data_IF_510158696658
#
_entry.id   IF_510158696658
#
_cell.length_a   1.000
_cell.length_b   1.000
_cell.length_c   1.000
_cell.angle_alpha   90.00
_cell.angle_beta   90.00
_cell.angle_gamma   90.00
#
_symmetry.space_group_name_H-M   'P 1'
#
loop_
_entity.id
_entity.type
_entity.pdbx_description
1 polymer ?
#
# COMPACT_ATOMS: atom_id res chain seq x y z
N UNK A 1 35.69 12.44 -59.00
CA UNK A 1 35.07 10.90 -58.38
C UNK A 1 33.60 11.14 -58.50
N UNK A 2 33.07 9.85 -59.46
CA UNK A 2 32.05 10.19 -60.64
C UNK A 2 31.07 8.94 -59.55
N UNK A 3 30.11 9.96 -58.89
CA UNK A 3 29.14 9.14 -58.22
C UNK A 3 28.31 8.92 -59.18
N UNK A 4 27.72 7.60 -60.03
CA UNK A 4 27.09 7.60 -60.70
C UNK A 4 25.34 7.13 -60.03
N UNK A 5 25.09 8.41 -59.21
CA UNK A 5 23.72 8.79 -58.82
C UNK A 5 22.34 8.52 -60.27
N UNK A 6 21.59 7.56 -60.48
CA UNK A 6 20.77 7.05 -60.89
C UNK A 6 19.72 7.68 -59.49
N UNK A 7 19.21 9.42 -59.95
CA UNK A 7 18.17 9.34 -59.33
C UNK A 7 16.96 9.29 -60.37
N UNK A 8 16.52 8.66 -59.91
CA UNK A 8 14.71 8.41 -61.06
C UNK A 8 14.00 9.14 -60.12
N UNK A 9 13.76 10.17 -61.23
CA UNK A 9 12.36 11.11 -60.28
C UNK A 9 11.20 10.70 -61.08
N UNK A 10 10.35 10.13 -60.53
CA UNK A 10 8.99 9.98 -61.69
C UNK A 10 8.16 10.76 -60.61
N UNK A 11 8.04 11.88 -61.55
CA UNK A 11 6.87 12.95 -61.24
C UNK A 11 5.25 12.42 -61.98
N UNK A 12 4.49 12.16 -61.38
CA UNK A 12 3.12 11.54 -62.18
C UNK A 12 2.04 12.87 -61.17
N UNK A 13 1.98 13.72 -62.90
CA UNK A 13 0.94 14.77 -63.58
C UNK A 13 1.12 14.77 -64.85
N UNK A 14 0.04 14.80 -65.43
CA UNK A 14 0.16 15.25 -66.87
C UNK A 14 0.10 16.98 -67.32
N UNK A 15 0.12 17.42 -66.32
CA UNK A 15 0.49 18.95 -67.03
C UNK A 15 1.06 19.84 -66.04
N UNK A 16 2.31 19.58 -66.13
CA UNK A 16 3.26 21.29 -65.78
C UNK A 16 5.00 20.70 -66.22
N UNK A 17 5.30 21.48 -67.36
CA UNK A 17 6.74 22.13 -67.78
C UNK A 17 7.64 22.41 -66.98
N UNK A 18 8.65 21.76 -66.09
CA UNK A 18 10.03 22.59 -65.62
C UNK A 18 9.89 22.07 -64.71
N UNK A 19 10.77 21.01 -64.11
CA UNK A 19 11.46 20.67 -62.80
C UNK A 19 12.65 21.58 -62.84
N UNK A 20 12.57 22.80 -61.92
CA UNK A 20 13.72 23.32 -62.15
C UNK A 20 14.28 23.37 -60.63
N UNK A 21 15.51 22.35 -60.45
CA UNK A 21 16.45 22.72 -59.59
C UNK A 21 16.65 23.92 -59.01
N UNK A 22 16.27 24.01 -57.94
CA UNK A 22 16.46 25.46 -57.43
C UNK A 22 18.11 25.98 -57.03
N UNK A 23 18.53 24.74 -56.72
CA UNK A 23 20.23 24.78 -55.82
C UNK A 23 20.93 24.21 -56.62
N UNK A 24 21.85 24.46 -56.38
CA UNK A 24 23.44 24.27 -57.13
C UNK A 24 24.31 22.96 -56.22
N UNK A 25 23.70 22.49 -55.80
CA UNK A 25 24.21 21.43 -54.83
C UNK A 25 23.08 20.29 -54.30
N UNK A 26 23.20 19.50 -54.49
CA UNK A 26 22.73 17.95 -54.12
C UNK A 26 23.17 17.57 -52.71
N UNK A 27 22.56 17.82 -51.33
CA UNK A 27 23.07 17.80 -50.38
C UNK A 27 22.61 16.40 -50.52
N UNK A 28 23.91 15.16 -50.18
CA UNK A 28 23.62 13.79 -49.54
C UNK A 28 23.68 13.52 -48.55
N UNK A 29 22.96 12.96 -47.52
CA UNK A 29 23.16 12.32 -45.96
C UNK A 29 22.93 11.07 -45.84
N UNK A 30 24.17 10.34 -45.83
CA UNK A 30 23.93 8.73 -45.65
C UNK A 30 23.70 8.51 -44.06
N UNK A 31 22.67 8.29 -44.23
CA UNK A 31 21.82 8.11 -42.75
C UNK A 31 22.84 6.69 -41.98
N UNK A 32 22.81 6.83 -40.73
CA UNK A 32 24.04 5.66 -39.90
C UNK A 32 22.70 4.41 -39.63
N UNK A 33 23.40 3.14 -39.85
CA UNK A 33 22.73 2.24 -39.52
C UNK A 33 21.92 2.18 -37.98
N UNK A 34 20.97 1.82 -38.06
CA UNK A 34 20.01 1.21 -36.79
C UNK A 34 20.96 0.43 -35.45
N UNK A 35 20.77 0.76 -34.28
CA UNK A 35 21.66 -0.09 -33.58
C UNK A 35 21.42 -1.86 -34.25
N UNK A 36 20.66 -2.22 -34.52
CA UNK A 36 20.31 -3.78 -34.92
C UNK A 36 20.81 -3.60 -36.59
N UNK A 37 21.67 -3.02 -37.20
CA UNK A 37 22.17 -3.10 -38.21
C UNK A 37 23.04 -2.80 -38.42
N UNK A 38 24.10 -4.01 -39.46
CA UNK A 38 25.91 -3.53 -39.75
C UNK A 38 25.87 -2.94 -40.56
N UNK A 39 26.72 -2.16 -40.56
CA UNK A 39 27.73 -1.65 -41.89
C UNK A 39 28.51 -2.51 -42.32
N UNK A 40 28.11 -2.83 -43.87
CA UNK A 40 28.82 -3.50 -45.05
C UNK A 40 29.07 -2.97 -45.74
N UNK A 41 31.00 -2.69 -45.59
CA UNK A 41 31.49 -1.87 -46.65
C UNK A 41 31.80 -3.11 -48.02
N UNK A 42 31.29 -1.88 -49.14
CA UNK A 42 31.84 -2.94 -50.53
C UNK A 42 32.58 -1.73 -51.30
N UNK A 43 33.74 -2.52 -51.27
CA UNK A 43 35.07 -2.27 -52.50
C UNK A 43 34.68 -2.44 -53.54
N UNK A 44 34.19 -1.25 -54.77
CA UNK A 44 34.43 -0.80 -55.89
C UNK A 44 35.33 -0.20 -56.68
N UNK A 45 36.37 -1.35 -57.06
CA UNK A 45 37.40 -1.09 -58.26
C UNK A 45 36.86 -0.21 -59.38
N UNK A 46 37.24 0.99 -59.90
CA UNK A 46 37.15 1.75 -60.91
C UNK A 46 38.81 1.82 -61.48
N UNK A 47 38.57 1.10 -62.81
CA UNK A 47 39.69 1.62 -63.26
C UNK A 47 40.92 2.08 -62.62
N UNK A 48 41.82 0.83 -62.35
CA UNK A 48 43.06 0.90 -61.72
C UNK A 48 43.32 2.11 -60.49
N UNK A 49 43.06 3.16 -60.28
CA UNK A 49 43.70 3.90 -59.67
C UNK A 49 42.76 4.48 -57.92
N UNK A 50 41.86 3.92 -57.98
CA UNK A 50 40.84 4.29 -56.79
C UNK A 50 40.09 2.90 -56.58
N UNK A 51 39.60 2.73 -55.09
CA UNK A 51 38.95 1.77 -54.17
C UNK A 51 38.08 2.76 -53.87
N UNK A 52 36.56 3.08 -54.30
CA UNK A 52 35.43 3.60 -53.23
C UNK A 52 35.00 2.70 -52.94
N UNK A 53 34.92 2.92 -51.27
CA UNK A 53 34.30 2.29 -50.50
C UNK A 53 33.39 2.87 -50.08
N UNK A 54 31.64 2.53 -50.11
CA UNK A 54 30.47 2.92 -49.62
C UNK A 54 30.52 1.50 -48.07
N UNK A 55 29.20 1.91 -47.50
CA UNK A 55 28.45 1.08 -46.62
C UNK A 55 26.94 1.20 -47.13
N UNK A 56 26.20 -0.15 -46.40
CA UNK A 56 25.25 -0.16 -46.69
C UNK A 56 24.48 -0.73 -45.57
N UNK A 57 23.50 -0.83 -44.94
CA UNK A 57 23.02 -1.32 -43.85
C UNK A 57 22.03 -2.21 -43.82
N UNK A 58 22.65 -3.93 -43.27
CA UNK A 58 22.41 -5.18 -43.34
C UNK A 58 21.81 -5.65 -41.51
N UNK A 59 20.12 -6.41 -42.04
CA UNK A 59 20.44 -7.48 -40.88
C UNK A 59 21.22 -8.42 -40.43
N UNK A 60 21.13 -8.48 -39.27
CA UNK A 60 22.18 -9.84 -38.96
C UNK A 60 21.46 -11.56 -39.58
N UNK A 61 21.96 -11.84 -40.50
CA UNK A 61 21.53 -12.85 -41.08
C UNK A 61 21.35 -14.21 -40.09
N UNK A 62 20.70 -14.95 -39.68
CA UNK A 62 20.44 -15.79 -39.04
C UNK A 62 20.65 -17.59 -39.53
N UNK A 63 21.51 -17.81 -38.43
CA UNK A 63 21.01 -19.45 -38.66
C UNK A 63 19.46 -20.03 -39.30
N UNK A 64 19.21 -20.82 -40.01
CA UNK A 64 17.45 -21.20 -40.50
C UNK A 64 17.12 -21.88 -39.09
N UNK A 65 18.28 -22.24 -37.84
CA UNK A 65 17.55 -23.03 -36.75
C UNK A 65 17.35 -21.72 -35.85
N UNK A 66 17.54 -20.54 -35.90
CA UNK A 66 17.22 -19.26 -35.09
C UNK A 66 15.38 -19.29 -35.41
N UNK A 67 14.68 -19.19 -34.85
CA UNK A 67 13.09 -19.16 -34.73
C UNK A 67 12.73 -17.37 -34.80
N UNK A 68 13.69 -17.01 -35.74
CA UNK A 68 12.86 -15.48 -36.26
C UNK A 68 11.97 -14.93 -36.58
N UNK A 69 11.26 -16.27 -37.21
CA UNK A 69 9.68 -16.06 -38.18
C UNK A 69 9.01 -16.27 -36.88
N UNK A 70 8.98 -16.89 -35.55
CA UNK A 70 7.88 -16.83 -34.70
C UNK A 70 7.70 -16.15 -33.14
N UNK A 71 8.94 -14.82 -33.27
CA UNK A 71 8.77 -13.98 -32.86
C UNK A 71 9.68 -14.47 -31.43
N UNK A 72 10.44 -15.43 -31.63
CA UNK A 72 11.39 -16.25 -29.97
C UNK A 72 12.25 -15.58 -29.70
N UNK A 73 12.95 -14.80 -31.03
CA UNK A 73 14.50 -15.05 -30.90
C UNK A 73 14.73 -13.73 -31.91
N UNK A 74 15.33 -13.12 -31.29
CA UNK A 74 16.16 -12.04 -32.36
C UNK A 74 17.67 -12.05 -32.60
N UNK A 75 17.96 -11.51 -33.67
CA UNK A 75 19.17 -12.02 -34.38
C UNK A 75 20.41 -10.82 -34.13
N UNK A 76 21.16 -11.47 -34.17
CA UNK A 76 22.01 -10.11 -33.11
C UNK A 76 23.86 -10.53 -33.68
N UNK A 77 24.15 -9.21 -34.22
CA UNK A 77 25.64 -9.88 -34.87
C UNK A 77 26.86 -10.07 -33.63
N UNK A 78 28.02 -11.62 -34.53
CA UNK A 78 28.63 -11.86 -33.33
C UNK A 78 29.76 -10.76 -33.26
N UNK A 79 31.15 -10.99 -32.63
CA UNK A 79 32.32 -9.96 -32.27
C UNK A 79 32.69 -9.82 -33.81
N UNK A 80 32.61 -10.68 -34.90
CA UNK A 80 33.04 -10.32 -36.26
C UNK A 80 32.42 -9.30 -37.22
N UNK A 81 32.88 -8.14 -37.03
CA UNK A 81 31.59 -7.45 -37.63
C UNK A 81 32.10 -7.06 -39.39
N UNK A 82 32.52 -7.65 -39.80
CA UNK A 82 33.50 -7.69 -41.30
C UNK A 82 32.99 -8.37 -42.09
N UNK A 83 31.68 -9.12 -41.54
CA UNK A 83 31.12 -10.00 -42.45
C UNK A 83 30.02 -10.34 -41.91
N UNK A 84 28.94 -10.26 -42.80
CA UNK A 84 27.32 -10.99 -42.50
C UNK A 84 27.51 -11.95 -42.49
N UNK A 85 28.11 -13.07 -42.23
CA UNK A 85 27.82 -14.58 -42.39
C UNK A 85 26.87 -15.69 -41.32
N UNK A 86 25.98 -16.42 -41.49
CA UNK A 86 24.81 -16.75 -40.87
C UNK A 86 25.95 -17.81 -39.49
N UNK A 87 27.19 -17.97 -39.63
CA UNK A 87 27.35 -19.30 -38.42
C UNK A 87 27.98 -17.75 -37.57
N UNK A 88 28.48 -17.18 -37.77
CA UNK A 88 29.20 -15.93 -36.91
C UNK A 88 28.13 -15.19 -36.14
N UNK A 89 26.90 -14.94 -36.97
CA UNK A 89 25.52 -14.13 -36.04
C UNK A 89 25.46 -14.91 -34.88
N UNK A 90 24.64 -14.23 -33.60
CA UNK A 90 24.45 -15.12 -32.22
C UNK A 90 23.09 -15.14 -32.69
N UNK A 91 21.72 -15.93 -32.19
CA UNK A 91 20.44 -16.23 -31.96
C UNK A 91 20.03 -15.71 -30.37
N UNK A 92 20.13 -14.88 -30.14
CA UNK A 92 19.56 -14.12 -28.72
C UNK A 92 17.87 -14.39 -28.84
N UNK A 93 17.72 -15.02 -27.71
CA UNK A 93 16.27 -15.32 -27.38
C UNK A 93 15.64 -13.81 -26.64
N UNK A 94 14.52 -13.83 -27.27
CA UNK A 94 13.55 -12.78 -26.67
C UNK A 94 12.97 -13.45 -24.83
N UNK A 95 12.89 -12.31 -24.12
CA UNK A 95 12.29 -12.45 -23.25
C UNK A 95 10.95 -13.52 -22.74
N UNK A 96 11.83 -14.27 -21.91
CA UNK A 96 10.34 -15.61 -22.08
C UNK A 96 10.81 -16.95 -22.90
N UNK A 97 11.99 -16.66 -23.51
CA UNK A 97 12.53 -17.71 -24.07
C UNK A 97 14.19 -17.86 -23.69
N UNK A 98 14.45 -19.45 -23.81
CA UNK A 98 15.90 -19.50 -23.47
C UNK A 98 16.44 -21.19 -24.01
N UNK A 99 17.33 -21.64 -23.73
CA UNK A 99 17.80 -23.09 -24.07
C UNK A 99 18.59 -22.59 -25.67
N UNK A 100 19.01 -23.53 -26.52
CA UNK A 100 19.46 -23.61 -27.28
C UNK A 100 18.54 -23.61 -28.53
N UNK A 101 18.60 -22.10 -29.43
CA UNK A 101 17.99 -21.87 -30.54
C UNK A 101 16.41 -21.25 -29.91
N UNK A 102 16.16 -20.78 -28.87
CA UNK A 102 15.06 -20.54 -28.33
C UNK A 102 13.79 -21.48 -27.83
N UNK A 103 14.41 -22.74 -28.11
CA UNK A 103 13.39 -23.70 -28.02
C UNK A 103 12.56 -23.70 -26.87
N UNK A 104 13.35 -23.68 -25.79
CA UNK A 104 12.22 -23.66 -24.20
C UNK A 104 11.80 -22.34 -23.77
N UNK A 105 10.41 -22.38 -23.47
CA UNK A 105 10.07 -21.36 -23.44
C UNK A 105 10.22 -21.52 -21.46
N UNK A 106 11.03 -20.24 -21.19
CA UNK A 106 11.50 -19.89 -19.97
C UNK A 106 10.20 -19.50 -19.38
N UNK A 107 9.35 -20.29 -18.35
CA UNK A 107 8.74 -20.27 -17.15
C UNK A 107 9.90 -19.84 -16.27
N UNK A 108 9.75 -17.76 -15.63
CA UNK A 108 9.84 -17.71 -14.51
C UNK A 108 9.53 -18.36 -13.63
N UNK A 109 10.67 -19.41 -13.23
CA UNK A 109 10.60 -20.04 -11.83
C UNK A 109 9.99 -19.55 -10.37
N UNK A 110 8.84 -19.34 -10.23
CA UNK A 110 8.47 -18.28 -9.59
C UNK A 110 8.94 -19.17 -8.16
N UNK A 111 9.17 -18.40 -7.06
CA UNK A 111 9.76 -18.98 -5.66
C UNK A 111 8.50 -19.71 -4.96
N UNK A 112 8.45 -21.03 -4.08
CA UNK A 112 7.08 -21.43 -3.94
C UNK A 112 6.98 -20.91 -2.89
N UNK A 113 7.67 -19.64 -1.60
CA UNK A 113 7.28 -19.01 -0.59
C UNK A 113 6.01 -18.03 -0.86
N UNK A 114 5.59 -17.67 -2.12
CA UNK A 114 5.04 -16.44 -2.20
C UNK A 114 3.47 -16.64 -2.71
N UNK A 115 3.47 -18.00 -3.26
CA UNK A 115 1.65 -18.45 -3.46
C UNK A 115 0.83 -18.46 -2.37
N UNK A 116 0.68 -17.36 -1.90
CA UNK A 116 -0.57 -16.96 -0.61
C UNK A 116 -1.87 -17.85 -0.81
N UNK A 117 -2.71 -17.72 -1.97
CA UNK A 117 -3.87 -18.55 -1.95
C UNK A 117 -4.24 -20.27 -2.54
N UNK A 118 -3.15 -20.60 -2.41
CA UNK A 118 -3.02 -22.09 -2.32
C UNK A 118 -4.06 -22.57 -1.83
N UNK A 119 -4.05 -23.10 -0.36
CA UNK A 119 -4.57 -23.19 0.85
C UNK A 119 -5.45 -22.58 1.84
N UNK A 120 -6.65 -22.74 2.09
CA UNK A 120 -7.56 -21.96 3.10
C UNK A 120 -6.18 -21.77 4.18
N UNK A 121 -5.35 -22.09 4.27
CA UNK A 121 -4.55 -21.43 5.17
C UNK A 121 -3.70 -20.43 5.39
N UNK A 122 -3.46 -19.98 3.95
CA UNK A 122 -2.50 -19.23 2.99
C UNK A 122 -3.56 -17.96 2.96
N UNK A 123 -4.97 -18.22 3.01
CA UNK A 123 -5.94 -17.23 2.40
C UNK A 123 -6.38 -16.62 3.99
N UNK A 124 -6.45 -17.29 5.33
CA UNK A 124 -6.49 -17.51 6.16
C UNK A 124 -5.51 -16.91 6.89
N UNK A 125 -4.30 -16.82 7.02
CA UNK A 125 -2.90 -15.93 7.36
C UNK A 125 -3.04 -14.44 6.53
N UNK A 126 -3.07 -14.66 5.52
CA UNK A 126 -3.35 -13.32 4.76
C UNK A 126 -3.99 -12.55 4.97
N UNK A 127 -5.28 -12.62 5.36
CA UNK A 127 -6.49 -11.89 6.24
C UNK A 127 -6.41 -11.59 7.68
N UNK A 128 -5.22 -12.29 8.56
CA UNK A 128 -5.61 -12.08 9.52
C UNK A 128 -4.13 -11.34 9.40
N UNK A 129 -3.36 -11.56 8.89
CA UNK A 129 -2.10 -10.25 8.82
C UNK A 129 -2.48 -8.72 8.17
N UNK A 130 -3.26 -9.10 7.36
CA UNK A 130 -3.56 -7.55 6.66
C UNK A 130 -4.25 -6.87 7.32
N UNK A 131 -5.63 -7.44 8.22
CA UNK A 131 -6.13 -6.30 9.46
C UNK A 131 -5.56 -6.09 10.53
N UNK A 132 -4.68 -7.28 11.04
CA UNK A 132 -3.63 -7.20 12.41
C UNK A 132 -3.00 -5.95 12.39
N UNK A 133 -2.51 -5.87 11.13
CA UNK A 133 -1.78 -4.53 10.88
C UNK A 133 -2.25 -3.16 10.94
N UNK A 134 -3.39 -3.06 10.56
CA UNK A 134 -4.04 -2.12 10.22
C UNK A 134 -4.94 -1.17 11.62
N UNK A 135 -5.35 -2.90 12.46
CA UNK A 135 -5.93 -2.51 14.07
C UNK A 135 -4.79 -2.05 14.74
N UNK A 136 -3.69 -2.49 14.58
CA UNK A 136 -2.16 -2.10 15.38
C UNK A 136 -2.02 -0.81 15.57
N UNK A 137 -1.96 -0.14 13.99
CA UNK A 137 -1.35 1.06 13.71
C UNK A 137 -2.79 1.74 13.75
N UNK A 138 -4.07 1.47 14.05
CA UNK A 138 -5.51 2.18 14.60
C UNK A 138 -5.64 2.34 16.15
N UNK A 139 -5.19 1.33 17.06
CA UNK A 139 -4.95 1.42 18.35
C UNK A 139 -3.80 2.30 18.96
N UNK A 140 -2.49 1.58 18.32
CA UNK A 140 -1.19 2.99 18.43
C UNK A 140 -2.14 4.48 18.50
N UNK A 141 -2.82 4.86 17.10
CA UNK A 141 -3.23 6.07 16.90
C UNK A 141 -4.14 6.25 17.74
N UNK A 142 -4.94 5.58 18.51
CA UNK A 142 -6.09 5.63 19.62
C UNK A 142 -5.22 5.82 21.05
N UNK A 143 -4.39 5.10 21.28
CA UNK A 143 -3.39 5.34 22.39
C UNK A 143 -3.06 7.08 22.17
N UNK A 144 -2.66 7.53 21.40
CA UNK A 144 -1.54 9.02 21.43
C UNK A 144 -2.58 9.81 21.11
N UNK A 145 -3.97 9.79 20.66
CA UNK A 145 -5.01 10.67 20.64
C UNK A 145 -5.63 10.98 22.04
N UNK A 146 -6.14 9.58 23.09
CA UNK A 146 -6.47 9.70 24.42
C UNK A 146 -5.66 10.50 25.04
N UNK A 147 -4.37 9.95 25.56
CA UNK A 147 -3.43 10.80 25.88
C UNK A 147 -3.31 12.52 26.43
N UNK A 148 -3.30 12.39 24.69
CA UNK A 148 -3.26 14.34 24.11
C UNK A 148 -4.72 14.75 24.29
N UNK A 149 -6.29 14.12 24.41
CA UNK A 149 -7.28 14.68 24.98
C UNK A 149 -7.17 15.02 26.54
N UNK A 150 -6.16 14.44 26.68
CA UNK A 150 -6.44 14.73 28.74
C UNK A 150 -5.50 15.57 28.90
N UNK A 151 -4.09 15.96 28.06
CA UNK A 151 -3.18 16.75 28.44
C UNK A 151 -3.60 18.28 27.54
N UNK A 152 -4.30 18.08 26.38
CA UNK A 152 -4.89 19.20 25.96
C UNK A 152 -5.88 20.14 26.93
N UNK A 153 -5.68 21.45 26.77
CA UNK A 153 -6.61 22.89 27.47
C UNK A 153 -7.54 22.99 26.02
N UNK A 154 -8.81 23.17 26.36
CA UNK A 154 -9.73 23.67 25.67
C UNK A 154 -9.70 25.11 25.43
N UNK A 155 -9.51 25.63 24.32
CA UNK A 155 -9.39 26.82 23.98
C UNK A 155 -10.01 28.25 24.40
N UNK A 156 -11.54 27.40 24.43
CA UNK A 156 -12.98 28.28 24.93
C UNK A 156 -12.67 28.44 25.91
N UNK A 157 -12.22 27.26 26.81
CA UNK A 157 -12.18 27.45 28.55
C UNK A 157 -10.89 28.13 28.80
N UNK A 158 -9.88 28.50 28.45
CA UNK A 158 -8.59 28.99 28.44
C UNK A 158 -9.27 30.53 28.10
N UNK A 159 -9.67 30.92 27.03
CA UNK A 159 -9.97 32.10 26.97
C UNK A 159 -10.93 32.67 27.85
N UNK A 160 -11.81 31.86 28.08
CA UNK A 160 -12.90 32.95 29.06
C UNK A 160 -12.41 32.85 30.48
N UNK A 161 -11.61 31.81 30.53
CA UNK A 161 -10.95 32.17 31.98
C UNK A 161 -9.80 33.22 32.28
N UNK A 162 -9.17 33.40 31.08
CA UNK A 162 -8.44 34.58 30.73
C UNK A 162 -9.31 36.40 30.58
N UNK A 163 -10.11 35.96 29.89
CA UNK A 163 -10.79 36.85 29.83
C UNK A 163 -11.91 37.52 31.11
N UNK A 164 -12.56 36.66 32.19
CA UNK A 164 -12.24 36.90 33.22
C UNK A 164 -11.24 37.76 34.48
N UNK A 165 -10.11 36.52 34.59
CA UNK A 165 -9.42 37.32 35.17
C UNK A 165 -9.29 38.76 34.68
N UNK A 166 -8.91 39.34 33.36
CA UNK A 166 -8.90 40.54 33.19
C UNK A 166 -9.76 41.55 33.28
N UNK A 167 -11.25 40.83 33.29
CA UNK A 167 -12.29 42.29 34.03
C UNK A 167 -12.02 42.14 35.68
N UNK A 168 -11.59 41.19 36.34
CA UNK A 168 -11.34 40.90 37.79
C UNK A 168 -10.24 42.05 38.38
N UNK A 169 -9.08 42.29 37.25
CA UNK A 169 -8.23 43.06 36.99
C UNK A 169 -8.74 44.64 36.67
N UNK A 170 -9.17 45.05 35.82
CA UNK A 170 -9.68 46.27 35.78
C UNK A 170 -10.76 46.64 36.96
N UNK A 171 -11.45 45.22 37.17
CA UNK A 171 -12.35 46.33 38.18
C UNK A 171 -11.89 46.50 40.00
N UNK A 172 -10.85 46.23 39.73
CA UNK A 172 -9.63 46.20 40.95
C UNK A 172 -9.29 47.47 41.28
N UNK A 173 -8.75 47.73 40.05
CA UNK A 173 -7.49 48.92 39.55
C UNK A 173 -8.74 49.96 39.51
N UNK A 174 -9.93 49.87 39.51
CA UNK A 174 -10.82 51.11 39.56
C UNK A 174 -10.97 51.49 41.22
N UNK A 175 -10.80 50.73 41.87
CA UNK A 175 -10.99 51.08 43.77
C UNK A 175 -10.30 51.43 44.20
N UNK A 176 -8.58 51.52 43.66
CA UNK A 176 -7.54 51.70 44.28
C UNK A 176 -6.81 52.94 44.17
N UNK A 177 -7.59 53.97 42.88
CA UNK A 177 -7.12 55.12 42.58
C UNK A 177 -8.53 56.31 43.33
N UNK A 178 -8.94 56.18 44.36
CA UNK A 178 -9.77 57.32 44.66
C UNK A 178 -8.55 58.48 45.19
N UNK A 179 -7.63 58.48 45.47
CA UNK A 179 -6.52 59.17 46.03
C UNK A 179 -5.40 59.62 45.78
N UNK A 180 -5.52 59.65 44.47
CA UNK A 180 -3.90 59.93 43.68
C UNK A 180 -4.22 60.90 42.49
N UNK A 181 -4.46 62.44 42.72
CA UNK A 181 -3.69 63.28 42.20
C UNK A 181 -2.16 63.40 41.32
N UNK A 182 -1.83 62.49 40.30
CA UNK A 182 -0.97 62.55 39.41
C UNK A 182 -1.09 62.20 38.16
N UNK A 183 -1.22 63.31 37.81
CA UNK A 183 -1.38 63.76 35.97
C UNK A 183 -0.09 63.35 35.11
N UNK A 184 0.10 62.72 34.49
CA UNK A 184 1.21 62.42 33.22
C UNK A 184 1.20 61.18 32.60
N UNK A 185 0.53 61.16 31.39
CA UNK A 185 2.14 60.20 30.43
C UNK A 185 1.14 58.71 30.33
N UNK A 186 0.23 58.70 30.15
CA UNK A 186 0.08 57.14 29.44
C UNK A 186 -0.71 57.07 28.35
N UNK A 187 -0.56 56.88 26.76
CA UNK A 187 -0.93 57.56 25.94
C UNK A 187 0.01 56.86 24.93
N UNK A 188 0.31 55.51 24.94
CA UNK A 188 0.50 54.64 23.67
C UNK A 188 0.63 52.90 24.34
N UNK A 189 -1.07 52.99 24.51
CA UNK A 189 -1.61 51.51 24.44
C UNK A 189 -1.71 51.34 23.58
N UNK A 190 -0.50 50.34 22.42
CA UNK A 190 -0.52 49.91 21.55
C UNK A 190 -1.77 48.77 21.64
N UNK A 191 -2.49 48.73 20.67
CA UNK A 191 -3.64 47.81 20.55
C UNK A 191 -3.12 45.69 20.54
N UNK A 192 -2.27 45.48 21.88
CA UNK A 192 -2.00 44.21 21.94
C UNK A 192 -3.18 43.00 21.32
N UNK A 193 -2.60 42.13 20.48
CA UNK A 193 -4.07 41.03 19.65
C UNK A 193 -4.43 40.37 21.06
N UNK A 194 -5.14 39.59 20.82
CA UNK A 194 -5.70 38.43 22.06
C UNK A 194 -4.59 37.58 21.99
N UNK A 195 -3.95 36.87 21.09
CA UNK A 195 -3.39 35.91 21.12
C UNK A 195 -1.81 36.81 21.89
N UNK A 196 -1.54 37.39 21.58
CA UNK A 196 -0.30 38.24 22.24
C UNK A 196 -0.61 38.12 23.86
N UNK A 197 -2.31 38.61 24.00
CA UNK A 197 -2.73 38.90 25.89
C UNK A 197 -2.16 37.41 26.06
N UNK A 198 -2.84 36.38 25.95
CA UNK A 198 -2.92 34.56 26.34
C UNK A 198 -1.42 34.21 26.26
N UNK A 199 -0.35 34.48 25.21
CA UNK A 199 0.70 34.23 24.99
C UNK A 199 1.57 34.95 26.31
N UNK A 200 1.32 35.92 26.64
CA UNK A 200 1.89 36.52 27.38
C UNK A 200 1.36 36.00 29.49
N UNK A 201 0.08 35.94 29.56
CA UNK A 201 -0.62 35.35 30.68
C UNK A 201 0.38 33.82 30.69
N UNK A 202 0.20 32.89 29.73
CA UNK A 202 0.75 31.98 29.75
C UNK A 202 1.94 31.44 29.80
N UNK A 203 3.24 32.74 29.21
CA UNK A 203 4.59 32.93 29.93
C UNK A 203 5.17 33.00 31.19
N UNK A 204 4.04 34.16 32.14
CA UNK A 204 4.21 34.50 33.34
C UNK A 204 3.72 33.31 34.21
N UNK A 205 2.59 32.48 33.81
CA UNK A 205 2.45 31.28 34.46
C UNK A 205 3.73 30.54 34.56
N UNK A 206 4.17 29.66 33.15
CA UNK A 206 5.27 29.10 33.12
C UNK A 206 6.42 29.93 34.19
N UNK A 207 6.79 30.63 33.66
CA UNK A 207 7.88 31.75 34.81
C UNK A 207 7.68 31.44 36.48
N UNK A 208 6.09 31.58 36.96
CA UNK A 208 6.11 31.61 38.19
C UNK A 208 5.85 29.71 38.62
N UNK A 209 5.85 28.96 37.42
CA UNK A 209 6.13 27.57 38.10
C UNK A 209 7.70 27.07 37.95
N UNK A 210 8.48 27.68 37.36
CA UNK A 210 9.88 27.39 37.15
C UNK A 210 10.25 27.99 38.77
N UNK A 211 9.97 29.45 38.92
CA UNK A 211 10.45 30.11 40.02
C UNK A 211 9.91 28.98 41.52
N UNK A 212 8.94 28.51 41.88
CA UNK A 212 8.53 27.85 42.43
C UNK A 212 9.17 26.06 42.80
N UNK A 213 9.39 26.02 41.46
CA UNK A 213 9.67 24.45 41.04
C UNK A 213 11.18 24.26 41.75
N UNK A 214 12.03 25.41 40.82
CA UNK A 214 13.80 25.19 41.40
C UNK A 214 14.29 26.51 42.22
N UNK A 215 13.10 26.62 43.22
CA UNK A 215 13.40 27.26 44.78
C UNK A 215 14.42 25.97 45.58
N UNK A 216 15.41 25.81 45.83
CA UNK A 216 16.14 25.07 46.38
C UNK A 216 15.29 24.69 47.93
N UNK A 217 14.91 23.21 48.06
CA UNK A 217 14.32 23.11 49.80
C UNK A 217 15.25 24.08 50.07
N UNK A 218 14.38 25.02 51.09
CA UNK A 218 15.08 25.61 52.29
C UNK A 218 15.24 24.62 53.69
N UNK A 219 16.24 24.16 53.41
CA UNK A 219 16.37 23.18 54.29
C UNK A 219 16.43 24.10 55.55
N UNK A 220 15.35 24.72 56.08
CA UNK A 220 15.27 25.08 57.39
C UNK A 220 15.97 24.16 58.08
N UNK A 221 16.87 24.72 59.08
CA UNK A 221 17.74 23.84 60.20
C UNK A 221 16.29 23.93 61.09
N UNK A 222 16.42 22.31 61.67
CA UNK A 222 14.53 22.14 61.91
C UNK A 222 15.53 22.09 63.69
N UNK A 223 15.08 23.07 64.39
CA UNK A 223 15.84 23.14 65.76
C UNK A 223 14.94 22.05 66.33
N UNK A 224 15.82 21.29 66.97
CA UNK A 224 14.68 20.09 67.46
C UNK A 224 14.65 20.07 68.71
N UNK A 225 13.34 20.87 69.21
CA UNK A 225 12.97 21.08 70.85
C UNK A 225 11.45 21.39 70.49
N UNK A 226 10.30 20.15 69.98
CA UNK A 226 8.91 19.67 70.47
C UNK A 226 8.03 18.95 69.82
N UNK A 227 8.36 17.98 70.29
CA UNK A 227 7.88 16.46 69.72
C UNK A 227 5.90 17.03 70.51
N UNK A 228 4.87 17.70 70.10
CA UNK A 228 4.07 17.97 70.36
C UNK A 228 2.84 16.65 69.84
N UNK A 229 2.22 16.01 70.24
CA UNK A 229 1.30 15.28 69.54
C UNK A 229 0.26 16.20 69.57
N UNK A 230 0.23 16.80 67.80
CA UNK A 230 -0.99 16.87 67.23
C UNK A 230 -1.43 15.99 66.38
N UNK A 231 -3.17 15.84 66.15
CA UNK A 231 -3.97 15.08 66.25
C UNK A 231 -3.58 14.91 64.26
N UNK A 232 -3.42 13.65 63.72
CA UNK A 232 -3.93 13.11 62.51
C UNK A 232 -4.94 13.95 61.94
N UNK A 233 -4.78 14.79 61.60
CA UNK A 233 -5.61 15.61 60.14
C UNK A 233 -4.86 14.75 58.73
N UNK A 234 -5.49 13.20 58.52
CA UNK A 234 -5.12 12.81 56.95
C UNK A 234 -6.21 13.71 56.13
N UNK A 235 -4.88 15.02 55.42
CA UNK A 235 -5.36 15.24 54.55
C UNK A 235 -5.41 14.59 53.26
N UNK A 236 -6.92 14.20 53.22
CA UNK A 236 -7.10 14.10 51.81
C UNK A 236 -7.48 14.58 50.90
N UNK A 237 -6.52 14.57 50.36
CA UNK A 237 -6.23 14.52 48.61
C UNK A 237 -6.16 13.72 47.53
N UNK A 238 -7.40 13.46 46.81
CA UNK A 238 -8.11 12.47 46.32
C UNK A 238 -9.36 12.02 46.48
N UNK A 239 -10.46 12.44 46.30
CA UNK A 239 -11.53 12.03 46.48
C UNK A 239 -12.81 13.06 45.37
N UNK A 240 -11.87 12.97 44.57
CA UNK A 240 -12.10 13.39 43.07
C UNK A 240 -12.69 13.06 41.63
N UNK A 241 -13.09 11.03 41.70
CA UNK A 241 -13.20 10.59 40.53
C UNK A 241 -13.82 9.14 40.71
N UNK A 242 -15.62 9.51 40.66
CA UNK A 242 -16.17 8.67 40.71
C UNK A 242 -18.37 8.75 40.02
N UNK A 243 -17.96 10.18 39.85
CA UNK A 243 -19.25 10.29 39.07
C UNK A 243 -19.85 10.34 37.94
N UNK A 244 -18.64 10.48 36.75
CA UNK A 244 -18.65 10.20 35.43
C UNK A 244 -18.46 8.73 34.69
N UNK A 245 -19.60 8.41 34.41
CA UNK A 245 -19.83 6.99 33.36
C UNK A 245 -20.53 5.72 34.55
N UNK A 246 -21.33 5.51 35.10
CA UNK A 246 -22.12 4.62 35.13
C UNK A 246 -23.18 4.31 34.31
N UNK A 247 -23.57 5.35 33.30
CA UNK A 247 -24.74 4.99 32.46
C UNK A 247 -24.75 4.64 31.12
N UNK A 248 -23.48 4.38 30.63
CA UNK A 248 -23.52 3.96 29.34
C UNK A 248 -23.24 2.39 28.84
N UNK A 249 -22.95 1.66 29.84
CA UNK A 249 -22.78 -0.23 29.70
C UNK A 249 -23.80 -0.90 29.63
N UNK A 250 -25.15 -0.29 29.67
CA UNK A 250 -25.94 -1.14 29.77
C UNK A 250 -27.01 -1.43 28.39
N UNK A 251 -26.61 -0.64 26.93
CA UNK A 251 -27.45 -1.11 25.83
C UNK A 251 -26.70 -1.57 25.01
N UNK A 252 -25.58 -2.19 25.17
CA UNK A 252 -24.84 -3.09 23.69
C UNK A 252 -25.05 -3.92 24.03
N UNK A 253 -25.07 -4.82 25.12
CA UNK A 253 -25.21 -6.31 24.92
C UNK A 253 -26.22 -7.38 24.82
N UNK A 254 -27.63 -5.89 24.41
CA UNK A 254 -28.64 -6.59 23.86
C UNK A 254 -28.86 -6.56 22.25
N UNK A 255 -27.81 -6.36 21.56
CA UNK A 255 -28.23 -6.14 19.84
C UNK A 255 -27.84 -7.03 19.17
N UNK A 256 -26.50 -7.89 20.10
CA UNK A 256 -25.96 -8.75 19.10
C UNK A 256 -26.69 -9.98 19.30
N UNK A 257 -27.28 -10.22 19.82
CA UNK A 257 -27.89 -11.70 19.54
C UNK A 257 -29.26 -12.32 19.02
N UNK A 258 -29.88 -10.90 18.11
CA UNK A 258 -30.76 -11.06 17.07
C UNK A 258 -30.62 -11.00 15.57
N UNK A 259 -29.39 -10.29 15.63
CA UNK A 259 -28.65 -10.04 14.10
C UNK A 259 -28.15 -11.17 13.87
N UNK A 260 -27.32 -12.33 14.40
CA UNK A 260 -26.61 -13.23 14.47
C UNK A 260 -27.39 -14.40 13.81
N UNK A 261 -29.09 -14.19 14.48
CA UNK A 261 -29.74 -15.26 13.80
C UNK A 261 -30.51 -15.16 12.99
N UNK A 262 -30.53 -14.08 11.92
CA UNK A 262 -31.05 -13.77 11.06
C UNK A 262 -29.97 -13.98 9.90
N UNK A 263 -28.64 -14.06 9.80
CA UNK A 263 -27.96 -14.50 8.97
C UNK A 263 -27.72 -15.84 8.94
N UNK A 264 -27.98 -16.61 9.62
CA UNK A 264 -28.49 -18.10 9.63
C UNK A 264 -29.75 -18.57 8.89
N UNK A 265 -30.78 -17.91 9.13
CA UNK A 265 -31.73 -18.28 8.54
C UNK A 265 -31.47 -18.37 6.86
N UNK A 266 -30.58 -17.58 6.13
CA UNK A 266 -30.40 -17.39 4.65
C UNK A 266 -29.95 -18.58 4.07
N UNK A 267 -28.65 -18.97 4.77
CA UNK A 267 -27.79 -19.71 4.11
C UNK A 267 -28.76 -21.26 4.07
N UNK A 268 -30.24 -21.52 4.50
CA UNK A 268 -30.32 -22.74 4.77
C UNK A 268 -31.18 -23.12 3.22
N UNK A 269 -30.94 -21.84 1.95
CA UNK A 269 -32.42 -21.94 1.09
C UNK A 269 -32.03 -22.48 -0.41
N UNK A 270 -30.36 -22.68 -0.57
CA UNK A 270 -29.55 -23.17 -1.87
C UNK A 270 -28.69 -24.09 -1.59
N UNK A 271 -28.92 -25.24 -1.41
CA UNK A 271 -27.56 -26.17 -1.70
C UNK A 271 -27.97 -26.95 -2.70
N UNK A 272 -28.03 -26.50 -3.69
CA UNK A 272 -28.12 -27.37 -5.29
C UNK A 272 -27.03 -26.95 -6.02
N UNK A 273 -26.01 -26.05 -5.89
CA UNK A 273 -25.26 -25.34 -7.06
C UNK A 273 -23.80 -25.69 -6.56
N UNK A 274 -23.41 -26.48 -6.64
CA UNK A 274 -22.03 -26.90 -6.41
C UNK A 274 -21.20 -26.05 -7.65
N UNK A 275 -21.47 -24.71 -8.41
CA UNK A 275 -21.17 -24.15 -9.55
C UNK A 275 -19.43 -24.26 -9.01
N UNK A 276 -18.74 -25.03 -9.18
CA UNK A 276 -17.25 -25.08 -9.74
C UNK A 276 -17.03 -23.99 -10.88
N UNK A 277 -17.52 -22.82 -10.43
CA UNK A 277 -16.90 -22.06 -11.84
C UNK A 277 -15.63 -22.48 -12.63
N UNK A 278 -15.64 -23.74 -13.68
CA UNK A 278 -14.63 -23.87 -14.68
C UNK A 278 -14.82 -22.86 -15.47
N UNK A 279 -13.11 -22.02 -15.42
CA UNK A 279 -12.97 -20.98 -16.31
C UNK A 279 -12.75 -21.73 -17.92
N UNK A 280 -13.12 -21.11 -18.95
CA UNK A 280 -13.32 -21.79 -20.13
C UNK A 280 -11.88 -21.70 -20.60
N UNK A 281 -10.50 -21.43 -19.58
CA UNK A 281 -9.47 -21.83 -20.06
C UNK A 281 -9.34 -23.04 -18.97
N UNK A 282 -10.20 -23.66 -18.58
CA UNK A 282 -9.89 -25.35 -17.99
C UNK A 282 -9.47 -25.15 -16.22
N UNK A 283 -9.08 -23.55 -16.19
CA UNK A 283 -8.47 -23.76 -15.12
C UNK A 283 -9.22 -23.80 -14.09
N UNK A 284 -8.76 -24.05 -12.58
CA UNK A 284 -9.59 -24.02 -11.66
C UNK A 284 -9.01 -22.88 -10.45
N UNK A 285 -9.79 -21.83 -10.30
CA UNK A 285 -9.38 -20.65 -9.00
C UNK A 285 -9.71 -21.24 -7.79
N UNK A 286 -9.06 -21.44 -6.66
CA UNK A 286 -9.43 -21.22 -5.65
C UNK A 286 -10.11 -19.87 -5.20
N UNK A 287 -11.28 -19.70 -4.81
CA UNK A 287 -12.08 -18.69 -4.53
C UNK A 287 -12.20 -18.88 -3.01
N UNK A 288 -11.23 -17.76 -2.20
CA UNK A 288 -11.48 -17.82 -1.00
C UNK A 288 -12.55 -17.54 -0.46
N UNK A 289 -12.79 -18.43 0.81
CA UNK A 289 -14.42 -18.68 1.41
C UNK A 289 -14.36 -17.34 2.26
N UNK A 290 -13.57 -16.72 2.61
CA UNK A 290 -12.92 -15.29 3.45
C UNK A 290 -13.23 -14.46 2.86
N UNK A 291 -13.66 -14.25 1.72
CA UNK A 291 -13.61 -12.87 1.42
C UNK A 291 -14.99 -12.16 1.70
N UNK A 292 -15.79 -12.96 2.27
CA UNK A 292 -17.43 -12.42 3.01
C UNK A 292 -16.38 -11.60 3.93
N UNK A 293 -15.83 -12.55 4.84
CA UNK A 293 -15.25 -12.10 6.21
C UNK A 293 -13.87 -11.00 5.75
N UNK A 294 -13.50 -10.86 4.99
CA UNK A 294 -12.23 -9.64 4.39
C UNK A 294 -13.11 -8.30 4.12
N UNK A 295 -14.11 -8.15 3.31
CA UNK A 295 -15.19 -7.47 3.79
C UNK A 295 -16.33 -7.02 4.84
N UNK A 296 -16.41 -7.58 5.55
CA UNK A 296 -16.83 -7.42 6.91
C UNK A 296 -15.60 -6.48 7.71
N UNK A 297 -14.22 -7.17 7.89
CA UNK A 297 -13.32 -6.45 8.48
C UNK A 297 -12.70 -5.39 7.79
N UNK A 298 -12.76 -5.28 6.53
CA UNK A 298 -12.72 -4.06 5.98
C UNK A 298 -13.93 -3.01 6.13
N UNK A 299 -14.97 -3.10 6.31
CA UNK A 299 -16.11 -2.35 7.01
C UNK A 299 -15.66 -2.20 8.27
N UNK A 300 -15.28 -2.64 9.88
CA UNK A 300 -15.14 -2.51 11.52
C UNK A 300 -14.14 -1.63 10.86
N UNK A 301 -12.76 -1.68 10.15
CA UNK A 301 -11.87 -1.00 10.50
C UNK A 301 -12.10 0.48 9.86
N UNK A 302 -13.05 0.75 8.49
CA UNK A 302 -13.23 1.63 7.98
C UNK A 302 -14.08 2.41 9.36
N UNK A 303 -14.78 1.92 10.23
CA UNK A 303 -15.83 2.76 11.08
C UNK A 303 -14.69 3.16 11.93
N UNK A 304 -13.59 2.29 12.41
CA UNK A 304 -12.91 2.72 13.71
C UNK A 304 -12.38 3.61 13.25
N UNK A 305 -11.71 4.10 12.00
CA UNK A 305 -10.83 5.00 11.29
C UNK A 305 -11.95 6.31 10.95
N UNK A 306 -12.99 6.53 10.54
CA UNK A 306 -14.17 7.16 11.04
C UNK A 306 -14.19 7.64 12.87
N UNK A 307 -13.84 7.03 13.96
CA UNK A 307 -14.22 7.52 14.89
C UNK A 307 -12.80 7.78 15.39
N UNK A 308 -11.78 7.65 14.47
CA UNK A 308 -10.59 8.54 15.32
C UNK A 308 -10.22 9.26 14.59
N UNK A 309 -10.98 10.17 13.00
CA UNK A 309 -11.05 11.29 12.29
C UNK A 309 -11.91 12.38 13.21
N UNK A 310 -12.80 11.55 13.79
CA UNK A 310 -13.56 12.57 14.93
C UNK A 310 -12.87 13.04 16.11
N UNK A 311 -12.25 12.13 16.69
CA UNK A 311 -11.33 12.04 17.57
C UNK A 311 -10.19 13.66 17.21
N UNK A 312 -9.84 13.36 15.99
CA UNK A 312 -8.45 14.06 15.59
C UNK A 312 -9.52 15.52 15.07
N UNK A 313 -10.58 15.47 14.70
CA UNK A 313 -11.10 17.04 14.88
C UNK A 313 -11.37 17.54 16.10
N UNK A 314 -11.74 16.91 16.98
CA UNK A 314 -12.33 17.43 17.93
C UNK A 314 -11.04 17.99 18.73
N UNK A 315 -9.30 16.94 19.24
CA UNK A 315 -8.32 17.30 19.25
C UNK A 315 -7.63 18.76 18.66
N UNK A 316 -7.90 18.64 17.78
CA UNK A 316 -7.69 19.90 16.94
C UNK A 316 -7.93 21.38 17.25
N UNK A 317 -9.21 21.20 17.88
CA UNK A 317 -9.67 22.32 18.44
C UNK A 317 -9.04 23.05 19.51
N UNK A 318 -8.19 22.17 20.29
CA UNK A 318 -7.01 22.20 21.41
C UNK A 318 -6.37 22.88 21.75
N UNK A 319 -5.94 23.82 22.23
CA UNK A 319 -4.61 24.67 22.19
C UNK A 319 -3.78 23.73 23.13
N UNK A 320 -2.44 24.29 22.87
CA UNK A 320 -1.27 23.02 23.56
C UNK A 320 -0.44 21.69 23.41
N UNK A 321 -1.99 21.58 21.82
CA UNK A 321 -1.58 20.04 21.49
C UNK A 321 -0.32 20.22 21.00
N UNK A 322 0.51 19.06 20.87
CA UNK A 322 1.36 18.98 20.42
C UNK A 322 1.77 18.81 18.56
N UNK A 323 3.01 19.81 18.38
CA UNK A 323 2.90 19.38 16.55
C UNK A 323 2.72 18.32 15.88
N UNK A 324 3.01 17.46 16.80
CA UNK A 324 3.35 16.09 16.11
C UNK A 324 1.61 15.15 15.88
N UNK A 325 0.86 15.73 17.15
CA UNK A 325 -0.89 14.85 16.52
C UNK A 325 -1.16 15.79 15.07
N UNK A 326 -0.70 16.93 14.71
CA UNK A 326 -1.46 17.89 13.75
C UNK A 326 -0.82 16.90 12.97
N UNK A 327 0.56 16.62 12.65
CA UNK A 327 1.04 15.67 11.17
C UNK A 327 0.71 14.58 11.28
N UNK A 328 0.54 13.62 12.19
CA UNK A 328 -0.43 12.37 12.69
C UNK A 328 -2.02 12.32 12.11
N UNK A 329 -2.43 13.29 12.70
CA UNK A 329 -4.33 13.64 11.84
C UNK A 329 -3.78 13.74 10.15
N UNK A 330 -2.86 14.90 9.55
CA UNK A 330 -2.83 14.76 8.31
C UNK A 330 -2.67 13.13 7.51
N UNK A 331 -1.31 12.74 8.27
CA UNK A 331 -1.31 11.36 8.00
C UNK A 331 -2.37 10.51 7.64
N UNK A 332 -3.55 10.70 8.76
CA UNK A 332 -4.26 9.52 8.92
C UNK A 332 -5.45 10.00 7.73
N UNK A 333 -5.76 11.03 7.63
CA UNK A 333 -6.34 12.18 6.30
C UNK A 333 -6.02 11.37 4.44
N UNK A 334 -4.31 11.42 4.60
CA UNK A 334 -3.84 11.07 3.55
C UNK A 334 -4.00 9.90 3.44
N UNK A 335 -3.83 8.72 4.19
CA UNK A 335 -4.31 7.64 4.21
C UNK A 335 -5.78 7.06 3.79
N UNK A 336 -6.49 7.68 4.60
CA UNK A 336 -8.09 7.60 3.51
C UNK A 336 -8.06 8.26 2.26
N UNK A 337 -7.29 9.35 1.50
CA UNK A 337 -7.81 9.92 0.29
C UNK A 337 -6.93 9.03 -0.68
N UNK A 338 -5.68 8.63 -0.25
CA UNK A 338 -5.14 7.64 -0.87
C UNK A 338 -5.04 6.39 -1.18
N UNK A 339 -5.39 6.02 0.38
CA UNK A 339 -5.88 4.11 0.58
C UNK A 339 -6.51 3.38 -0.67
N UNK A 340 -7.54 3.85 -0.95
CA UNK A 340 -8.54 3.09 -2.22
C UNK A 340 -7.73 3.55 -3.66
N UNK A 341 -6.88 4.51 -3.41
CA UNK A 341 -5.96 4.99 -5.05
C UNK A 341 -4.48 3.43 -5.15
N UNK A 342 -4.24 3.15 -3.82
CA UNK A 342 -3.06 2.59 -3.39
C UNK A 342 -3.28 0.33 -3.68
N UNK A 343 -4.99 0.67 -3.43
CA UNK A 343 -5.24 -1.02 -3.80
C UNK A 343 -5.46 -0.90 -5.29
N UNK A 344 -5.21 -0.62 -6.49
CA UNK A 344 -5.43 -0.91 -7.71
C UNK A 344 -5.70 -2.62 -7.70
N UNK A 345 -7.45 -2.50 -8.06
CA UNK A 345 -8.31 -3.57 -7.85
C UNK A 345 -7.62 -4.38 -9.06
N UNK A 346 -6.62 -4.12 -10.20
CA UNK A 346 -6.03 -5.37 -10.83
C UNK A 346 -6.17 -7.16 -10.42
N UNK A 347 -6.88 -7.38 -10.67
CA UNK A 347 -6.33 -9.22 -10.20
C UNK A 347 -4.86 -9.75 -10.40
N UNK A 348 -4.67 -8.79 -11.83
CA UNK A 348 -3.15 -9.24 -12.43
C UNK A 348 -1.93 -9.00 -12.00
N UNK A 349 -2.35 -8.40 -10.82
CA UNK A 349 -1.03 -7.54 -9.59
C UNK A 349 -1.01 -8.73 -9.02
N UNK A 350 -2.39 -9.66 -8.06
CA UNK A 350 -2.03 -10.48 -7.14
C UNK A 350 -2.04 -11.91 -7.77
N UNK A 351 -2.56 -12.09 -8.61
CA UNK A 351 -2.53 -13.46 -9.47
C UNK A 351 -2.07 -13.83 -10.32
N UNK A 352 -0.59 -14.31 -9.79
CA UNK A 352 -0.14 -15.58 -10.50
C UNK A 352 -0.57 -16.43 -10.83
N UNK A 353 -0.91 -17.16 -12.12
CA UNK A 353 -1.68 -18.39 -13.05
C UNK A 353 -0.95 -19.43 -12.24
N UNK A 354 -0.81 -19.89 -11.86
CA UNK A 354 -0.61 -21.62 -11.16
C UNK A 354 -0.54 -22.50 -12.52
N UNK A 355 0.42 -22.77 -13.45
CA UNK A 355 0.56 -23.87 -14.56
C UNK A 355 0.36 -25.29 -13.86
N UNK A 356 -0.58 -25.65 -14.91
CA UNK A 356 -0.86 -27.03 -14.79
C UNK A 356 0.80 -27.82 -14.56
N UNK A 357 0.59 -28.79 -13.59
CA UNK A 357 1.62 -29.97 -13.72
C UNK A 357 1.48 -30.61 -15.11
N UNK A 358 3.16 -30.91 -15.65
CA UNK A 358 3.85 -31.12 -16.90
C UNK A 358 2.78 -32.40 -16.88
N UNK A 359 2.09 -32.70 -18.05
CA UNK A 359 1.56 -33.98 -18.71
C UNK A 359 2.46 -34.73 -18.94
N UNK A 360 2.18 -35.66 -17.96
CA UNK A 360 3.79 -36.78 -17.47
C UNK A 360 4.11 -37.80 -19.32
N UNK A 361 2.90 -37.58 -20.04
CA UNK A 361 3.02 -38.49 -21.53
C UNK A 361 3.18 -37.33 -22.31
N UNK A 362 3.03 -36.43 -21.95
CA UNK A 362 3.39 -35.29 -23.54
C UNK A 362 4.74 -34.68 -23.29
N UNK A 363 5.01 -33.92 -21.73
CA UNK A 363 5.94 -33.48 -21.43
C UNK A 363 5.74 -32.02 -21.73
N UNK A 364 4.37 -31.58 -21.72
CA UNK A 364 4.29 -30.42 -21.93
C UNK A 364 2.26 -29.52 -21.49
N UNK A 365 2.88 -28.27 -21.11
CA UNK A 365 1.41 -27.84 -20.25
C UNK A 365 0.47 -27.23 -21.11
N UNK A 366 0.49 -27.64 -22.41
CA UNK A 366 -0.48 -27.47 -23.47
C UNK A 366 -1.18 -28.79 -24.16
N UNK A 367 -0.81 -29.75 -23.25
CA UNK A 367 -1.77 -31.09 -23.83
C UNK A 367 -3.27 -31.21 -23.48
N UNK A 368 -3.97 -31.20 -24.46
CA UNK A 368 -5.38 -31.77 -24.13
C UNK A 368 -5.83 -32.97 -23.72
N UNK A 369 -4.95 -33.77 -22.98
CA UNK A 369 -5.29 -35.10 -22.58
C UNK A 369 -5.78 -35.01 -21.44
N UNK A 370 -7.18 -35.79 -22.16
CA UNK A 370 -8.24 -36.34 -20.71
C UNK A 370 -7.04 -36.66 -19.22
N UNK A 371 -6.84 -36.26 -17.99
CA UNK A 371 -6.84 -37.04 -16.77
C UNK A 371 -7.12 -38.83 -16.72
N UNK A 372 -6.23 -39.14 -16.38
CA UNK A 372 -6.26 -40.92 -16.38
C UNK A 372 -7.20 -40.84 -15.59
N UNK A 373 -8.25 -42.35 -15.17
CA UNK A 373 -9.30 -42.42 -14.36
C UNK A 373 -8.26 -42.80 -12.56
N UNK A 374 -7.30 -42.72 -12.37
CA UNK A 374 -6.53 -42.25 -11.40
C UNK A 374 -5.85 -41.42 -10.83
N UNK A 375 -5.45 -40.39 -12.03
CA UNK A 375 -5.71 -39.30 -11.41
C UNK A 375 -6.73 -38.45 -11.21
N UNK A 376 -8.04 -38.36 -12.04
CA UNK A 376 -9.46 -38.45 -11.22
C UNK A 376 -9.64 -39.06 -9.86
N UNK A 377 -9.50 -39.88 -9.91
CA UNK A 377 -9.70 -41.18 -8.28
C UNK A 377 -8.62 -40.44 -6.91
N UNK A 378 -7.81 -39.74 -7.71
CA UNK A 378 -6.63 -39.17 -6.52
C UNK A 378 -7.65 -37.34 -6.19
N UNK A 379 -7.69 -36.77 -7.09
CA UNK A 379 -8.42 -35.74 -7.05
C UNK A 379 -9.85 -35.66 -6.47
N UNK A 380 -10.62 -36.82 -6.53
CA UNK A 380 -11.81 -36.98 -5.82
C UNK A 380 -11.36 -37.25 -4.44
N UNK A 381 -10.31 -38.19 -4.07
CA UNK A 381 -9.69 -37.87 -2.61
C UNK A 381 -9.44 -37.14 -2.15
N UNK A 382 -8.75 -35.95 -2.86
CA UNK A 382 -8.17 -34.74 -1.84
C UNK A 382 -9.64 -33.75 -2.10
N UNK A 383 -10.43 -33.67 -2.48
CA UNK A 383 -11.67 -32.63 -2.55
C UNK A 383 -12.54 -33.51 -0.75
N UNK A 384 -12.45 -34.93 -1.00
CA UNK A 384 -13.20 -35.41 0.12
C UNK A 384 -12.70 -35.02 1.10
N UNK A 385 -11.12 -35.15 1.32
CA UNK A 385 -10.14 -34.61 2.10
C UNK A 385 -10.59 -33.36 2.88
N UNK A 386 -10.22 -32.30 1.54
CA UNK A 386 -10.42 -31.05 2.01
C UNK A 386 -12.24 -30.52 2.83
N UNK A 387 -13.30 -31.30 1.69
CA UNK A 387 -14.31 -31.21 2.53
C UNK A 387 -14.96 -31.64 3.68
N UNK A 388 -13.79 -32.64 4.45
CA UNK A 388 -14.16 -32.94 5.82
C UNK A 388 -12.94 -32.14 6.37
N UNK A 389 -12.09 -31.73 6.39
CA UNK A 389 -11.42 -31.04 7.00
C UNK A 389 -11.89 -29.25 6.83
N UNK A 390 -12.40 -29.06 6.33
CA UNK A 390 -13.35 -27.57 6.52
C UNK A 390 -14.87 -27.83 7.39
N UNK A 391 -14.87 -28.96 7.53
CA UNK A 391 -16.11 -28.71 8.19
C UNK A 391 -15.86 -29.43 9.90
N UNK A 392 -14.99 -28.15 10.55
CA UNK A 392 -14.20 -28.44 11.75
C UNK A 392 -15.54 -28.15 13.12
N UNK A 393 -16.05 -27.69 12.61
CA UNK A 393 -17.60 -27.55 13.97
C UNK A 393 -18.64 -27.27 12.73
N UNK A 394 -19.69 -28.58 13.47
CA UNK A 394 -21.12 -28.55 13.22
C UNK A 394 -22.17 -27.75 13.86
N UNK A 395 -22.49 -27.32 13.65
CA UNK A 395 -23.76 -26.41 14.47
C UNK A 395 -24.96 -27.06 14.12
N UNK A 396 -25.22 -27.95 15.03
CA UNK A 396 -26.66 -29.00 15.04
C UNK A 396 -27.56 -28.88 16.71
N UNK A 397 -28.55 -27.78 16.18
CA UNK A 397 -29.74 -27.91 17.18
C UNK A 397 -28.82 -26.50 18.18
N UNK A 398 -28.18 -25.51 18.11
CA UNK A 398 -27.85 -24.41 18.86
C UNK A 398 -26.23 -25.14 19.50
N UNK A 399 -26.15 -25.95 19.44
CA UNK A 399 -24.68 -27.16 20.26
C UNK A 399 -23.56 -27.07 19.08
N UNK A 400 -22.38 -26.34 19.34
CA UNK A 400 -21.00 -26.93 18.98
C UNK A 400 -20.77 -27.75 19.15
N UNK A 401 -20.70 -29.19 17.56
CA UNK A 401 -19.70 -29.99 18.33
C UNK A 401 -18.55 -30.05 17.19
N UNK A 402 -17.50 -30.46 18.08
CA UNK A 402 -16.50 -30.80 17.22
C UNK A 402 -16.18 -31.72 16.59
N UNK A 403 -16.30 -32.48 15.20
CA UNK A 403 -16.28 -33.62 14.51
C UNK A 403 -15.12 -34.33 15.28
N UNK A 404 -15.34 -35.23 15.80
CA UNK A 404 -14.52 -36.01 16.77
C UNK A 404 -14.37 -37.32 15.78
N UNK A 405 -13.13 -37.65 15.16
CA UNK A 405 -12.78 -38.09 14.31
C UNK A 405 -12.94 -39.81 14.71
N UNK A 406 -13.89 -40.82 14.15
CA UNK A 406 -13.95 -42.21 14.77
C UNK A 406 -13.03 -43.58 14.35
N UNK A 407 -12.32 -42.61 13.23
CA UNK A 407 -11.55 -43.49 12.36
C UNK A 407 -10.44 -42.84 12.10
N UNK A 408 -8.76 -43.78 12.80
CA UNK A 408 -7.46 -43.52 12.80
C UNK A 408 -6.89 -43.90 10.66
N UNK A 409 -8.03 -44.75 10.78
CA UNK A 409 -7.31 -45.47 9.13
C UNK A 409 -7.30 -44.67 7.95
N UNK A 410 -7.98 -43.38 8.00
CA UNK A 410 -8.07 -42.81 6.69
C UNK A 410 -6.80 -41.68 6.29
N UNK A 411 -6.08 -40.96 7.42
CA UNK A 411 -4.55 -40.83 7.40
C UNK A 411 -3.42 -41.45 7.02
N UNK A 412 -3.76 -42.66 6.69
CA UNK A 412 -2.28 -43.94 6.46
C UNK A 412 -1.98 -43.96 5.01
N UNK A 413 -2.51 -42.86 3.89
CA UNK A 413 -2.36 -42.77 2.70
C UNK A 413 -1.91 -41.46 2.64
N UNK A 414 -1.01 -41.16 1.66
CA UNK A 414 0.22 -40.37 1.48
C UNK A 414 1.29 -40.00 3.00
N UNK A 415 2.51 -41.03 3.18
CA UNK A 415 3.58 -40.78 2.59
C UNK A 415 4.36 -41.25 1.38
#
# INVERSE_FOLDING_TARGET
MDINLKININAYQENMNKLQLLNDYIYVTIKNCSENQMKVFKEHKYNKVKNLTYFYCENALCSNKCPTMEDKAECVFGNDNSKNIKELNICKCKPGYDGEYCSSKVFVKFNPYFNLFEDYFGCAFNLIFKHLGVFTIAIIYAIYLCTEGELGMNYFHVVEKTLTSLHQEESAAKYDNVNEKQKHKSSEKSSMSLEEIILRDTEKRLNLFNSTYNKPPSYNTMDSTKLRKGKNDRISFYKHESIINKNNETHFNSVHDNDLYIINKKTNANNDSTDNFREDSGKFRYSCPLETFNLLLNGIEMAFIIILILKVLKVWSYVYVFKHIKYLGYSLLIWITLGPLIEGDSPECYFIFLKYEECTRHKSFSCDCKPNQEELNLIVKYIELYNFCSKIIINSGGNFKQVQKKKQDLLKFII
#
